data_IF_004166674657
#
_entry.id   IF_004166674657
#
_cell.length_a   1.000
_cell.length_b   1.000
_cell.length_c   1.000
_cell.angle_alpha   90.00
_cell.angle_beta   90.00
_cell.angle_gamma   90.00
#
_symmetry.space_group_name_H-M   'P 1'
#
loop_
_entity.id
_entity.type
_entity.pdbx_description
1 polymer ?
#
# COMPACT_ATOMS: atom_id res chain seq x y z
N UNK A 1 -1.45 -12.08 -24.53
CA UNK A 1 -1.81 -10.55 -24.01
C UNK A 1 -1.32 -10.61 -23.15
N UNK A 2 0.18 -10.17 -22.29
CA UNK A 2 -0.06 -9.17 -21.39
C UNK A 2 1.77 -8.68 -20.99
N UNK A 3 2.17 -8.30 -21.88
CA UNK A 3 3.72 -7.48 -21.47
C UNK A 3 3.00 -5.59 -21.24
N UNK A 4 2.44 -5.06 -20.36
CA UNK A 4 1.85 -3.99 -20.37
C UNK A 4 1.97 -3.85 -18.81
N UNK A 5 2.38 -2.36 -18.69
CA UNK A 5 2.69 -2.10 -16.85
C UNK A 5 0.92 -2.08 -16.43
N UNK A 6 -0.31 -1.70 -17.43
CA UNK A 6 -1.60 -1.66 -17.28
C UNK A 6 -2.44 -2.90 -17.11
N UNK A 7 -3.27 -3.23 -16.36
CA UNK A 7 -4.65 -4.67 -16.28
C UNK A 7 -4.98 -3.82 -16.96
N UNK A 8 -6.15 -5.15 -17.66
CA UNK A 8 -7.80 -4.84 -17.76
C UNK A 8 -8.71 -3.66 -16.95
N UNK A 9 -8.26 -3.84 -15.56
CA UNK A 9 -8.94 -2.93 -15.01
C UNK A 9 -8.54 -1.29 -14.85
N UNK A 10 -7.35 -1.51 -15.26
CA UNK A 10 -6.95 0.10 -15.26
C UNK A 10 -7.79 0.76 -16.24
N UNK A 11 -7.69 -0.50 -17.76
CA UNK A 11 -8.70 0.45 -19.29
C UNK A 11 -10.05 0.74 -18.61
N UNK A 12 -10.55 -0.20 -17.85
CA UNK A 12 -12.00 0.14 -17.37
C UNK A 12 -12.36 1.09 -16.57
N UNK A 13 -11.33 1.35 -15.71
CA UNK A 13 -10.94 3.06 -14.74
C UNK A 13 -11.05 3.62 -15.66
N UNK A 14 -9.88 4.00 -16.65
CA UNK A 14 -9.89 4.84 -17.84
C UNK A 14 -10.87 5.27 -18.68
N UNK A 15 -11.97 4.22 -18.75
CA UNK A 15 -13.31 4.34 -19.75
C UNK A 15 -13.85 4.80 -18.91
N UNK A 16 -14.38 4.94 -17.62
CA UNK A 16 -15.91 4.68 -16.67
C UNK A 16 -14.86 6.45 -16.52
N UNK A 17 -13.37 6.68 -15.90
CA UNK A 17 -13.61 8.35 -15.60
C UNK A 17 -13.35 9.43 -16.88
N UNK A 18 -12.65 8.55 -18.14
CA UNK A 18 -12.87 9.63 -19.56
C UNK A 18 -14.19 9.56 -20.41
N UNK A 19 -15.44 8.85 -19.87
CA UNK A 19 -16.76 8.32 -20.40
C UNK A 19 -17.28 9.96 -20.53
N UNK A 20 -17.35 10.98 -19.23
CA UNK A 20 -18.26 12.29 -19.37
C UNK A 20 -17.14 13.36 -19.98
N UNK A 21 -16.30 13.21 -20.78
CA UNK A 21 -15.78 13.98 -21.23
C UNK A 21 -15.86 14.27 -22.81
N UNK A 22 -16.48 15.41 -23.01
CA UNK A 22 -16.91 15.92 -24.43
C UNK A 22 -16.19 16.09 -25.16
N UNK A 23 -16.14 16.31 -26.85
CA UNK A 23 -15.12 15.82 -28.22
C UNK A 23 -14.60 17.11 -28.03
N UNK A 24 -14.63 17.87 -26.97
CA UNK A 24 -13.81 19.61 -27.41
C UNK A 24 -12.78 19.31 -26.44
N UNK A 25 -12.68 18.56 -25.69
CA UNK A 25 -11.45 18.28 -24.44
C UNK A 25 -10.91 16.86 -24.72
N UNK A 26 -11.47 15.96 -25.59
CA UNK A 26 -11.07 14.64 -25.66
C UNK A 26 -9.47 14.45 -25.72
N UNK A 27 -9.00 15.52 -26.75
CA UNK A 27 -7.38 15.18 -27.44
C UNK A 27 -6.69 16.28 -25.86
N UNK A 28 -7.18 16.99 -25.56
CA UNK A 28 -5.97 17.49 -24.35
C UNK A 28 -6.11 16.59 -22.97
N UNK A 29 -7.54 15.95 -22.64
CA UNK A 29 -7.60 15.11 -21.57
C UNK A 29 -6.55 14.04 -22.27
N UNK A 30 -6.83 13.36 -23.47
CA UNK A 30 -5.88 12.40 -23.48
C UNK A 30 -4.13 12.28 -23.70
N UNK A 31 -3.54 13.85 -23.91
CA UNK A 31 -2.46 13.96 -23.82
C UNK A 31 -2.42 14.44 -22.55
N UNK A 32 -3.12 14.48 -21.56
CA UNK A 32 -3.27 14.48 -20.25
C UNK A 32 -2.82 13.57 -19.49
N UNK A 33 -3.81 12.70 -19.52
CA UNK A 33 -3.71 10.98 -18.94
C UNK A 33 -2.35 10.41 -19.35
N UNK A 34 -1.85 10.53 -20.78
CA UNK A 34 -0.36 10.17 -21.47
C UNK A 34 0.51 10.62 -20.29
N UNK A 35 0.65 11.72 -20.26
CA UNK A 35 1.85 12.78 -19.67
C UNK A 35 1.70 12.10 -18.17
N UNK A 36 0.49 12.14 -17.56
CA UNK A 36 0.31 11.43 -16.05
C UNK A 36 0.67 10.00 -15.97
N UNK A 37 0.88 9.08 -16.82
CA UNK A 37 1.21 8.10 -17.12
C UNK A 37 2.32 7.58 -17.45
N UNK A 38 2.93 8.52 -17.87
CA UNK A 38 4.90 8.14 -18.33
C UNK A 38 5.19 8.35 -17.42
N UNK A 39 6.30 6.93 -16.98
CA UNK A 39 6.90 7.42 -15.75
C UNK A 39 8.00 8.00 -16.44
N UNK A 40 8.37 9.40 -15.08
CA UNK A 40 9.18 10.61 -15.12
C UNK A 40 10.99 9.71 -14.53
N UNK A 41 10.49 8.50 -13.98
CA UNK A 41 11.81 8.00 -13.34
C UNK A 41 12.03 6.49 -13.44
N UNK A 42 12.96 5.85 -13.24
CA UNK A 42 13.40 4.64 -13.81
C UNK A 42 12.54 3.57 -12.51
N UNK A 43 11.83 2.68 -12.94
CA UNK A 43 10.83 2.03 -11.95
C UNK A 43 9.76 2.69 -11.34
N UNK A 44 9.49 4.01 -11.77
CA UNK A 44 8.05 4.31 -11.35
C UNK A 44 7.28 3.52 -10.83
N UNK A 45 6.62 3.31 -9.74
CA UNK A 45 5.34 2.49 -9.41
C UNK A 45 4.20 3.22 -10.11
N UNK A 46 2.97 1.73 -11.05
CA UNK A 46 2.04 2.22 -11.75
C UNK A 46 0.63 2.69 -10.64
N UNK A 47 0.32 3.64 -10.47
CA UNK A 47 -0.57 4.11 -9.35
C UNK A 47 -1.81 2.85 -9.76
N UNK A 48 -1.88 2.45 -8.61
CA UNK A 48 -3.40 1.86 -8.39
C UNK A 48 -4.78 2.05 -8.68
N UNK A 49 -5.57 1.37 -8.55
CA UNK A 49 -7.00 1.11 -9.24
C UNK A 49 -8.01 2.01 -8.26
N UNK A 50 -7.43 2.14 -7.42
CA UNK A 50 -8.01 3.34 -6.27
C UNK A 50 -7.58 4.70 -6.76
N UNK A 51 -6.45 5.09 -6.81
CA UNK A 51 -5.63 5.96 -7.06
C UNK A 51 -5.77 6.42 -8.16
N UNK A 52 -5.78 5.68 -9.15
CA UNK A 52 -5.72 6.14 -10.48
C UNK A 52 -6.92 6.75 -10.95
N UNK A 53 -8.54 6.52 -10.48
CA UNK A 53 -9.35 7.23 -10.78
C UNK A 53 -9.30 8.85 -10.07
N UNK A 54 -9.00 8.53 -8.63
CA UNK A 54 -8.76 10.39 -8.29
C UNK A 54 -7.75 11.21 -9.06
N UNK A 55 -7.03 10.67 -9.63
CA UNK A 55 -5.49 11.47 -10.25
C UNK A 55 -5.86 11.79 -11.53
N UNK A 56 -6.99 11.36 -11.75
CA UNK A 56 -7.45 11.71 -13.68
C UNK A 56 -8.70 12.11 -13.51
N UNK A 57 -9.86 12.26 -11.95
CA UNK A 57 -10.72 13.15 -12.25
C UNK A 57 -10.26 14.26 -11.68
N UNK A 58 -9.05 14.69 -10.95
CA UNK A 58 -8.48 16.08 -10.48
C UNK A 58 -7.73 16.41 -11.61
N UNK A 59 -7.32 15.79 -12.40
CA UNK A 59 -6.59 16.23 -13.75
C UNK A 59 -7.53 16.77 -14.95
N UNK A 60 -8.81 16.09 -14.87
CA UNK A 60 -10.06 16.24 -16.22
C UNK A 60 -10.62 17.63 -15.40
N UNK A 61 -10.88 18.01 -14.06
CA UNK A 61 -11.74 18.78 -13.35
C UNK A 61 -10.55 20.09 -14.00
N UNK A 62 -9.71 20.37 -13.80
CA UNK A 62 -8.43 21.40 -14.74
C UNK A 62 -9.03 21.81 -15.58
N UNK A 63 -8.81 20.48 -17.02
CA UNK A 63 -9.34 20.64 -18.28
C UNK A 63 -10.64 20.93 -18.55
N UNK A 64 -11.50 19.95 -17.80
CA UNK A 64 -13.19 19.97 -18.17
C UNK A 64 -13.64 20.31 -17.18
N UNK A 65 -14.04 21.17 -16.60
CA UNK A 65 -14.57 21.28 -14.88
C UNK A 65 -15.83 20.56 -14.67
N UNK A 66 -16.80 21.01 -16.27
CA UNK A 66 -18.29 20.20 -16.65
C UNK A 66 -18.31 19.06 -16.89
N UNK A 67 -16.88 17.99 -16.73
CA UNK A 67 -17.11 17.06 -17.57
C UNK A 67 -17.30 15.87 -16.03
N UNK A 68 -16.46 15.91 -14.92
CA UNK A 68 -16.96 15.03 -14.05
C UNK A 68 -18.08 14.96 -13.29
N UNK A 69 -18.95 14.25 -13.17
CA UNK A 69 -20.47 14.70 -12.36
C UNK A 69 -19.90 15.32 -11.16
N UNK A 70 -20.92 15.86 -10.72
CA UNK A 70 -21.20 16.81 -9.88
C UNK A 70 -21.37 15.67 -8.47
N UNK A 71 -19.93 15.62 -7.78
CA UNK A 71 -20.45 14.84 -6.47
C UNK A 71 -21.19 15.42 -5.71
N UNK A 72 -22.88 15.30 -5.34
CA UNK A 72 -23.43 15.64 -4.45
C UNK A 72 -23.65 15.41 -2.93
N UNK A 73 -22.17 14.75 -2.90
CA UNK A 73 -21.47 14.64 -1.57
C UNK A 73 -20.28 14.73 -1.66
N UNK A 74 -19.79 16.06 -2.32
CA UNK A 74 -18.54 16.41 -2.26
C UNK A 74 -17.54 15.63 -1.39
N UNK A 75 -16.40 15.19 -1.44
CA UNK A 75 -15.46 14.89 -0.26
C UNK A 75 -15.40 15.64 0.84
N UNK A 76 -16.61 15.16 1.62
CA UNK A 76 -17.00 16.34 2.76
C UNK A 76 -15.31 16.63 3.63
N UNK A 77 -15.07 17.47 4.19
CA UNK A 77 -14.08 18.11 4.91
C UNK A 77 -14.09 16.98 6.14
N UNK A 78 -12.48 16.17 6.01
CA UNK A 78 -12.76 14.89 7.12
C UNK A 78 -13.18 14.76 8.17
N UNK A 79 -13.93 14.51 9.12
CA UNK A 79 -13.97 15.00 10.35
C UNK A 79 -12.82 15.04 11.38
N UNK A 80 -13.10 15.82 12.27
CA UNK A 80 -11.89 15.88 13.46
C UNK A 80 -11.62 14.46 13.90
N UNK A 81 -10.34 14.51 14.62
CA UNK A 81 -10.09 12.93 14.40
C UNK A 81 -11.25 12.09 15.39
N UNK A 82 -12.12 13.09 16.35
CA UNK A 82 -12.97 12.89 17.49
C UNK A 82 -14.40 12.40 17.20
N UNK A 83 -14.17 12.83 16.02
CA UNK A 83 -15.61 12.75 15.27
C UNK A 83 -15.39 11.08 14.29
N UNK A 84 -14.74 10.97 14.04
CA UNK A 84 -14.21 9.47 13.54
C UNK A 84 -14.03 8.64 13.98
N UNK A 85 -14.41 8.64 15.54
CA UNK A 85 -14.55 7.51 16.00
C UNK A 85 -16.06 7.08 16.87
N UNK A 86 -16.21 5.72 16.61
CA UNK A 86 -17.66 5.83 17.24
C UNK A 86 -17.51 3.97 17.95
N UNK A 87 -18.54 4.26 18.99
CA UNK A 87 -18.00 2.39 19.71
C UNK A 87 -19.71 2.32 19.98
N UNK A 88 -20.24 1.54 19.63
CA UNK A 88 -21.40 0.78 19.64
C UNK A 88 -21.69 -0.56 20.46
N UNK A 89 -22.77 -1.11 21.17
CA UNK A 89 -22.78 -2.21 21.60
C UNK A 89 -23.99 -2.55 21.83
N UNK A 90 -23.63 -4.19 21.14
CA UNK A 90 -25.59 -4.68 20.62
C UNK A 90 -25.37 -6.16 21.83
N UNK A 91 -26.16 -5.53 23.11
CA UNK A 91 -26.42 -6.69 23.57
C UNK A 91 -27.93 -6.87 24.06
N UNK A 92 -28.85 -6.75 22.79
CA UNK A 92 -30.00 -7.63 22.26
C UNK A 92 -29.88 -9.17 22.55
N UNK A 93 -28.83 -9.86 22.32
CA UNK A 93 -28.92 -11.73 22.49
C UNK A 93 -27.90 -11.81 23.96
N UNK A 94 -28.75 -12.71 24.80
CA UNK A 94 -28.57 -13.09 26.11
C UNK A 94 -27.02 -13.91 26.37
N UNK A 95 -26.76 -14.28 24.87
CA UNK A 95 -25.43 -15.21 25.08
C UNK A 95 -24.48 -14.81 24.06
N UNK A 96 -24.55 -13.44 23.86
CA UNK A 96 -23.06 -12.77 22.91
C UNK A 96 -23.81 -11.04 22.86
N UNK A 97 -22.57 -10.71 23.02
CA UNK A 97 -22.36 -9.34 22.99
C UNK A 97 -21.62 -8.82 21.66
N UNK A 98 -22.29 -7.85 20.72
CA UNK A 98 -21.41 -7.69 19.71
C UNK A 98 -20.76 -6.27 19.41
N UNK A 99 -19.37 -5.87 19.37
CA UNK A 99 -19.29 -4.53 19.38
C UNK A 99 -18.80 -4.16 18.17
N UNK A 100 -19.65 -2.96 18.00
CA UNK A 100 -19.05 -2.15 17.09
C UNK A 100 -17.91 -0.77 17.14
N UNK A 101 -16.94 -0.67 16.24
CA UNK A 101 -15.83 0.39 16.48
C UNK A 101 -16.34 0.37 15.38
N UNK A 102 -15.86 2.08 15.18
CA UNK A 102 -14.89 2.97 14.01
C UNK A 102 -14.29 3.49 14.81
N UNK A 103 -13.03 3.49 13.64
CA UNK A 103 -11.76 4.28 13.71
C UNK A 103 -11.12 4.54 12.50
N UNK A 104 -10.15 5.71 12.35
CA UNK A 104 -9.58 6.07 11.50
C UNK A 104 -8.98 4.66 10.95
N UNK A 105 -9.32 5.23 9.47
CA UNK A 105 -8.30 3.82 8.40
C UNK A 105 -6.58 3.53 9.16
N UNK A 106 -6.06 4.48 9.32
CA UNK A 106 -4.71 4.21 9.97
C UNK A 106 -4.66 3.88 11.33
N UNK A 107 -5.80 4.45 12.32
CA UNK A 107 -5.87 3.37 13.08
C UNK A 107 -5.79 2.11 13.07
N UNK A 108 -7.22 2.13 12.52
CA UNK A 108 -8.06 0.53 12.00
C UNK A 108 -6.57 -0.36 11.90
N UNK A 109 -5.75 -0.17 11.30
CA UNK A 109 -4.53 -0.82 10.78
C UNK A 109 -3.50 -1.08 12.01
N UNK A 110 -3.17 -0.46 12.80
CA UNK A 110 -2.59 -0.61 14.26
C UNK A 110 -3.02 -1.50 15.12
N UNK A 111 -4.52 -1.39 15.03
CA UNK A 111 -5.35 -2.46 16.06
C UNK A 111 -5.18 -3.83 15.40
N UNK A 112 -5.86 -3.91 13.65
CA UNK A 112 -5.47 -5.12 13.47
C UNK A 112 -4.44 -5.81 13.84
N UNK A 113 -3.39 -5.64 13.31
CA UNK A 113 -1.88 -5.68 13.63
C UNK A 113 -1.45 -6.28 14.53
N UNK A 114 -1.91 -5.81 16.06
CA UNK A 114 -2.35 -5.80 17.52
C UNK A 114 -2.63 -7.45 17.79
N UNK A 115 -4.46 -7.37 17.27
CA UNK A 115 -5.20 -8.19 17.17
C UNK A 115 -4.29 -9.41 16.64
N UNK A 116 -3.89 -9.64 15.36
CA UNK A 116 -3.57 -10.50 15.07
C UNK A 116 -1.79 -11.13 15.51
N UNK A 117 -1.09 -10.23 15.84
CA UNK A 117 -0.05 -10.76 16.64
C UNK A 117 -0.03 -11.40 17.68
N UNK A 118 -1.24 -10.83 18.70
CA UNK A 118 -1.85 -11.46 20.24
C UNK A 118 -2.70 -12.89 19.48
N UNK A 119 -3.40 -12.90 18.28
CA UNK A 119 -3.80 -14.62 18.10
C UNK A 119 -2.75 -14.95 17.48
N UNK A 120 -1.62 -14.88 17.28
CA UNK A 120 -0.56 -15.34 16.52
C UNK A 120 0.45 -16.35 17.86
N UNK A 121 0.23 -15.47 19.03
CA UNK A 121 1.00 -15.60 19.99
C UNK A 121 0.18 -16.47 21.16
N UNK A 122 -0.60 -16.56 20.43
CA UNK A 122 -2.06 -17.43 21.61
C UNK A 122 -2.23 -18.82 20.57
N UNK A 123 -2.03 -18.96 19.31
CA UNK A 123 -2.26 -19.57 18.51
C UNK A 123 -3.62 -19.95 18.56
N UNK A 124 -4.70 -18.78 18.65
CA UNK A 124 -5.86 -18.65 18.46
C UNK A 124 -6.87 -17.86 17.82
N UNK A 125 -8.07 -17.52 17.62
CA UNK A 125 -8.64 -16.38 16.76
C UNK A 125 -8.45 -15.24 17.03
N UNK A 126 -8.99 -14.36 16.24
CA UNK A 126 -8.60 -12.62 16.15
C UNK A 126 -9.49 -12.41 17.37
N UNK A 127 -10.99 -13.01 18.01
CA UNK A 127 -11.91 -12.78 19.13
C UNK A 127 -10.91 -12.87 19.93
N UNK A 128 -10.82 -14.52 20.22
CA UNK A 128 -9.88 -14.66 21.56
C UNK A 128 -8.80 -13.72 21.97
N UNK A 129 -7.74 -13.91 21.26
CA UNK A 129 -6.70 -12.77 21.51
C UNK A 129 -6.98 -11.07 21.41
N UNK A 130 -8.51 -10.40 21.12
CA UNK A 130 -9.03 -9.12 21.40
C UNK A 130 -9.38 -9.53 22.99
N UNK A 131 -10.27 -10.12 22.86
CA UNK A 131 -10.84 -10.31 24.50
C UNK A 131 -9.66 -10.48 25.82
N UNK A 132 -8.76 -11.48 25.08
CA UNK A 132 -7.49 -11.44 26.40
C UNK A 132 -6.67 -10.26 26.16
N UNK A 133 -6.73 -9.47 25.06
CA UNK A 133 -5.86 -8.08 25.17
C UNK A 133 -6.44 -7.23 26.20
N UNK A 134 -7.68 -7.25 25.61
CA UNK A 134 -8.96 -5.99 26.55
C UNK A 134 -8.62 -6.64 28.17
N UNK A 135 -8.29 -7.85 28.55
CA UNK A 135 -8.78 -8.51 29.93
C UNK A 135 -7.02 -7.81 30.19
N UNK A 136 -5.84 -7.49 29.63
CA UNK A 136 -4.82 -7.32 30.02
C UNK A 136 -3.74 -8.46 30.15
N UNK A 137 -4.35 -9.86 29.70
CA UNK A 137 -3.59 -11.18 30.24
C UNK A 137 -2.40 -11.33 28.85
N UNK A 138 -2.48 -10.86 28.14
CA UNK A 138 -1.75 -11.42 26.81
C UNK A 138 -0.46 -9.64 26.70
N UNK A 139 -1.10 -8.43 28.04
CA UNK A 139 -0.33 -7.69 27.82
C UNK A 139 0.83 -7.73 29.16
N UNK A 140 0.91 -9.00 29.78
CA UNK A 140 1.65 -9.02 30.70
C UNK A 140 3.53 -8.83 30.31
N UNK A 141 4.29 -8.46 31.03
CA UNK A 141 6.04 -8.69 30.91
C UNK A 141 6.22 -8.36 29.24
N UNK A 142 6.13 -6.91 29.25
CA UNK A 142 6.54 -6.32 27.93
C UNK A 142 5.32 -6.51 27.04
N UNK A 143 4.03 -7.60 26.72
CA UNK A 143 2.91 -7.31 26.05
C UNK A 143 3.31 -7.59 24.68
N UNK A 144 2.08 -7.20 23.82
CA UNK A 144 2.17 -7.83 22.30
C UNK A 144 2.69 -6.58 21.95
N UNK A 145 3.27 -7.23 21.09
CA UNK A 145 4.16 -5.94 20.62
C UNK A 145 3.98 -5.38 19.07
N UNK A 146 3.86 -4.62 18.15
CA UNK A 146 4.05 -4.69 16.73
C UNK A 146 4.83 -3.33 16.16
N UNK A 147 5.78 -3.48 14.94
CA UNK A 147 6.29 -2.84 14.35
C UNK A 147 5.81 -2.47 13.25
N UNK A 148 5.00 -1.02 13.30
CA UNK A 148 4.55 -0.48 11.87
C UNK A 148 5.19 0.71 11.36
N UNK A 149 5.87 0.13 10.30
CA UNK A 149 6.64 1.03 9.46
C UNK A 149 5.34 1.99 8.66
N UNK A 150 6.25 3.32 9.37
CA UNK A 150 5.69 4.48 8.16
C UNK A 150 7.22 5.06 7.05
N UNK A 151 6.04 5.32 6.03
CA UNK A 151 6.75 5.68 4.95
C UNK A 151 6.86 7.22 4.92
N UNK A 152 7.50 8.34 5.10
CA UNK A 152 7.51 9.31 4.52
C UNK A 152 8.52 10.04 4.10
N UNK A 153 8.26 10.52 2.68
CA UNK A 153 8.62 11.90 1.74
C UNK A 153 9.14 12.65 2.21
N UNK A 154 10.51 13.08 2.39
CA UNK A 154 11.40 14.16 2.30
C UNK A 154 11.32 15.67 1.92
N UNK A 155 10.95 15.46 0.85
CA UNK A 155 10.55 16.97 0.39
C UNK A 155 8.76 17.24 0.26
N UNK A 156 8.10 16.56 -0.04
CA UNK A 156 6.32 16.79 0.44
C UNK A 156 6.14 16.37 1.89
N UNK A 157 6.82 15.96 2.77
CA UNK A 157 6.26 15.74 4.05
C UNK A 157 5.40 15.02 3.95
N UNK A 158 4.85 14.33 2.61
CA UNK A 158 3.38 12.97 3.05
C UNK A 158 4.49 11.92 3.60
N UNK A 159 2.74 11.30 4.11
CA UNK A 159 3.46 9.67 4.96
C UNK A 159 2.55 9.03 4.68
N UNK A 160 2.83 7.75 4.49
CA UNK A 160 1.95 6.26 3.99
C UNK A 160 2.22 5.78 5.29
N UNK A 161 1.69 4.71 5.81
CA UNK A 161 1.47 3.59 6.68
C UNK A 161 0.65 2.83 6.02
N UNK A 162 1.24 1.51 5.66
CA UNK A 162 0.70 0.39 4.67
C UNK A 162 -0.15 0.48 3.62
N UNK A 163 -1.05 0.64 4.27
CA UNK A 163 -2.44 0.94 2.80
C UNK A 163 -2.64 2.48 2.86
N UNK A 164 -2.46 3.13 3.66
CA UNK A 164 -2.87 4.52 3.77
C UNK A 164 -2.11 5.98 3.67
N UNK A 165 -2.60 6.65 2.66
CA UNK A 165 -1.69 7.98 2.73
C UNK A 165 -2.66 8.79 4.39
N UNK A 166 -1.79 9.44 4.95
CA UNK A 166 -1.84 9.65 5.95
C UNK A 166 -2.35 11.47 5.64
N UNK A 167 -3.81 11.72 6.32
CA UNK A 167 -3.88 13.27 6.05
C UNK A 167 -2.48 14.14 7.16
N UNK A 168 -2.63 15.26 7.09
CA UNK A 168 -1.50 16.04 7.67
C UNK A 168 -1.84 15.95 9.24
N UNK A 169 -2.65 16.05 9.99
CA UNK A 169 -2.90 15.52 11.12
C UNK A 169 -2.79 14.10 11.70
N UNK A 170 -2.94 12.79 10.73
CA UNK A 170 -2.40 12.06 11.11
C UNK A 170 -1.14 11.58 11.06
N UNK A 171 -0.41 12.15 10.51
CA UNK A 171 1.11 12.60 9.70
C UNK A 171 1.74 12.85 11.27
N UNK A 172 0.95 13.83 11.97
CA UNK A 172 1.52 14.33 13.01
C UNK A 172 1.73 13.65 14.58
N UNK A 173 0.28 13.05 14.26
CA UNK A 173 0.08 12.21 15.08
C UNK A 173 0.95 10.65 15.18
N UNK A 174 1.24 10.45 14.16
CA UNK A 174 2.26 9.31 14.18
C UNK A 174 3.29 9.48 14.18
N UNK A 175 3.92 10.43 13.75
CA UNK A 175 4.89 11.08 13.98
C UNK A 175 5.79 11.15 15.28
N UNK A 176 4.58 11.80 16.22
CA UNK A 176 4.71 11.97 17.99
C UNK A 176 4.83 10.17 18.24
N UNK A 177 4.88 9.20 18.04
CA UNK A 177 4.74 7.92 18.59
C UNK A 177 6.14 6.93 17.77
N UNK A 178 6.73 7.77 16.49
CA UNK A 178 7.95 7.18 15.91
C UNK A 178 9.11 6.75 17.26
N UNK A 179 9.46 6.08 17.09
CA UNK A 179 10.74 5.15 18.26
C UNK A 179 11.91 4.77 17.49
N UNK A 180 11.85 4.68 16.36
CA UNK A 180 12.78 4.53 15.34
C UNK A 180 12.86 5.22 14.49
N UNK A 181 13.77 5.82 13.49
CA UNK A 181 13.66 6.39 12.54
C UNK A 181 15.06 5.45 11.63
N UNK A 182 14.80 5.56 10.11
CA UNK A 182 15.60 5.15 9.52
C UNK A 182 15.38 5.63 8.01
N UNK A 183 16.67 6.28 7.67
CA UNK A 183 16.46 7.04 6.13
C UNK A 183 17.31 5.39 5.14
N UNK A 184 16.05 5.39 4.28
CA UNK A 184 15.76 4.22 3.32
C UNK A 184 16.98 4.57 2.32
N UNK A 185 17.50 3.63 1.80
CA UNK A 185 19.11 3.75 0.60
C UNK A 185 19.20 2.89 -0.21
N UNK A 186 19.65 3.22 -0.99
CA UNK A 186 20.33 2.18 -1.97
C UNK A 186 21.02 1.22 -1.12
N UNK A 187 20.98 -0.27 -1.44
CA UNK A 187 22.16 -1.43 -1.14
C UNK A 187 21.72 -2.32 -1.56
N UNK A 188 23.30 -3.27 -2.08
CA UNK A 188 23.39 -4.24 -2.67
C UNK A 188 23.79 -5.73 -1.61
N UNK A 189 23.62 -6.93 -1.97
CA UNK A 189 24.67 -7.47 -1.54
C UNK A 189 24.79 -8.81 -2.39
N UNK A 190 26.01 -9.76 -2.29
CA UNK A 190 25.91 -11.31 -2.67
C UNK A 190 25.03 -12.46 -2.45
N UNK A 191 24.45 -12.53 -1.49
CA UNK A 191 23.40 -12.88 -0.73
C UNK A 191 22.02 -13.33 -1.26
N UNK A 192 21.31 -14.45 -1.56
CA UNK A 192 19.83 -14.35 -1.87
C UNK A 192 18.68 -13.29 -1.22
N UNK A 193 18.98 -13.20 0.29
CA UNK A 193 17.97 -13.21 0.88
C UNK A 193 18.24 -11.63 1.46
N UNK A 194 17.17 -11.29 1.14
CA UNK A 194 17.28 -9.16 1.83
C UNK A 194 17.01 -9.70 2.84
N UNK A 195 18.49 -8.14 3.41
CA UNK A 195 17.94 -7.66 5.14
C UNK A 195 16.99 -7.01 5.61
N UNK A 196 17.05 -6.81 6.59
CA UNK A 196 15.49 -6.31 7.41
C UNK A 196 15.35 -4.50 6.68
N UNK A 197 16.64 -3.72 6.54
CA UNK A 197 16.89 -3.00 5.92
C UNK A 197 16.11 -2.42 4.42
N UNK A 198 16.28 -3.46 3.51
CA UNK A 198 16.00 -3.93 2.40
C UNK A 198 14.78 -4.00 2.17
N UNK A 199 14.06 -4.76 2.83
CA UNK A 199 12.48 -5.11 3.08
C UNK A 199 12.26 -3.46 2.95
N UNK A 200 12.38 -2.97 4.28
CA UNK A 200 11.47 -1.95 4.44
C UNK A 200 11.61 -0.89 3.35
N UNK A 201 13.29 -0.55 2.80
CA UNK A 201 13.28 0.46 1.74
C UNK A 201 12.44 0.11 0.78
N UNK A 202 12.06 -1.21 0.11
CA UNK A 202 11.89 -1.86 -0.73
C UNK A 202 9.75 -1.82 -0.51
N UNK A 203 9.73 -2.23 0.38
CA UNK A 203 7.99 -1.89 0.86
C UNK A 203 7.60 -0.57 1.07
N UNK A 204 8.59 0.65 1.69
CA UNK A 204 7.85 1.59 1.53
C UNK A 204 8.43 2.61 -0.01
N UNK A 205 8.87 2.59 -0.85
CA UNK A 205 9.09 2.59 -2.14
C UNK A 205 8.08 2.00 -2.81
N UNK A 206 7.81 1.37 -2.82
CA UNK A 206 6.38 0.21 -3.53
C UNK A 206 5.45 0.66 -3.24
N UNK A 207 5.03 0.60 -1.77
CA UNK A 207 3.57 1.24 -1.12
C UNK A 207 2.93 -0.09 -1.37
N UNK A 208 2.76 -0.44 -2.31
CA UNK A 208 1.67 -1.78 -2.67
C UNK A 208 2.20 -2.80 -3.43
N UNK A 209 1.69 -4.01 -3.96
CA UNK A 209 2.19 -5.26 -4.36
C UNK A 209 2.48 -4.22 -5.77
N UNK A 210 3.22 -4.84 -6.69
CA UNK A 210 4.15 -4.21 -7.63
C UNK A 210 3.26 -5.21 -9.30
N UNK A 211 2.71 -6.14 -8.67
CA UNK A 211 2.09 -6.64 -9.54
C UNK A 211 0.53 -5.46 -9.99
N UNK A 212 0.26 -5.71 -11.86
CA UNK A 212 -0.26 -4.57 -12.60
C UNK A 212 -1.51 -4.69 -11.65
N UNK A 213 -2.26 -3.82 -10.87
CA UNK A 213 -3.79 -3.93 -10.18
C UNK A 213 -3.95 -4.30 -8.77
N UNK A 214 -2.67 -4.83 -8.15
CA UNK A 214 -2.98 -5.41 -6.95
C UNK A 214 -3.00 -4.50 -6.13
N UNK A 215 -3.34 -4.39 -5.24
CA UNK A 215 -3.52 -3.01 -3.99
C UNK A 215 -3.42 -3.62 -2.84
N UNK A 216 -2.65 -5.02 -2.40
CA UNK A 216 -2.52 -5.86 -1.29
C UNK A 216 -1.01 -5.17 -1.15
N UNK A 217 -0.79 -4.06 0.55
CA UNK A 217 0.45 -3.66 0.81
C UNK A 217 1.41 -4.34 0.87
N UNK A 218 2.64 -3.36 0.34
CA UNK A 218 4.08 -3.85 0.11
C UNK A 218 4.49 -4.12 1.83
N UNK A 219 4.41 -3.58 2.66
CA UNK A 219 4.57 -3.87 4.34
C UNK A 219 4.33 -6.15 4.21
N UNK A 220 3.26 -6.21 3.95
CA UNK A 220 3.04 -7.73 4.41
C UNK A 220 3.48 -8.58 2.88
N UNK A 221 3.89 -7.90 1.90
CA UNK A 221 4.07 -8.65 0.71
C UNK A 221 5.41 -9.12 0.57
N UNK A 222 6.20 -9.91 0.15
CA UNK A 222 7.07 -10.61 -0.15
C UNK A 222 8.29 -9.79 -1.19
N UNK A 223 9.31 -10.09 -0.82
CA UNK A 223 10.31 -9.26 -1.67
C UNK A 223 10.66 -10.46 -2.97
N UNK A 224 10.79 -10.32 -3.87
CA UNK A 224 11.26 -10.87 -5.05
C UNK A 224 11.94 -10.06 -6.22
N UNK A 225 12.94 -10.42 -6.94
CA UNK A 225 14.05 -9.75 -7.65
C UNK A 225 13.45 -9.85 -9.18
N UNK A 226 13.28 -8.36 -9.52
CA UNK A 226 12.75 -8.31 -11.12
C UNK A 226 13.20 -9.38 -11.86
N UNK A 227 14.41 -9.40 -11.82
CA UNK A 227 14.57 -10.37 -12.87
C UNK A 227 15.02 -11.44 -12.23
N UNK A 228 15.12 -12.70 -13.08
CA UNK A 228 15.17 -13.81 -11.65
C UNK A 228 16.61 -13.91 -11.39
N UNK A 229 16.56 -14.32 -9.82
CA UNK A 229 17.82 -14.83 -9.40
C UNK A 229 18.27 -16.34 -9.92
N UNK A 230 19.46 -16.38 -9.85
CA UNK A 230 20.34 -17.25 -10.87
C UNK A 230 21.41 -18.33 -9.46
N UNK A 231 21.29 -16.98 -9.06
CA UNK A 231 22.92 -17.71 -7.68
C UNK A 231 24.20 -17.50 -8.47
N UNK A 232 24.29 -17.46 -9.43
CA UNK A 232 25.70 -17.86 -10.58
C UNK A 232 26.11 -16.28 -10.78
N UNK A 233 27.21 -16.50 -10.59
CA UNK A 233 28.08 -15.37 -10.97
C UNK A 233 29.26 -15.29 -11.68
N UNK A 234 29.62 -14.13 -12.45
CA UNK A 234 31.05 -14.21 -13.31
C UNK A 234 31.95 -14.12 -12.93
N UNK A 235 33.39 -14.06 -13.16
CA UNK A 235 34.49 -14.09 -12.54
C UNK A 235 34.85 -13.27 -12.31
N UNK A 236 34.12 -11.96 -12.45
CA UNK A 236 34.45 -10.35 -11.55
C UNK A 236 33.53 -10.62 -10.04
N UNK A 237 32.49 -11.31 -10.10
CA UNK A 237 31.89 -11.46 -9.32
C UNK A 237 30.27 -10.43 -8.87
N UNK A 238 29.93 -10.32 -10.64
CA UNK A 238 28.54 -9.76 -11.12
C UNK A 238 27.62 -10.71 -11.06
N UNK A 239 26.41 -11.10 -10.32
CA UNK A 239 25.18 -11.52 -10.97
C UNK A 239 25.27 -12.12 -12.40
N UNK A 240 24.79 -13.17 -12.76
CA UNK A 240 24.57 -13.60 -14.04
C UNK A 240 22.83 -12.94 -14.32
N UNK A 241 22.13 -13.11 -12.68
CA UNK A 241 20.73 -12.79 -12.76
C UNK A 241 20.11 -11.85 -12.41
N UNK A 242 19.43 -11.56 -11.70
CA UNK A 242 18.60 -10.52 -10.51
C UNK A 242 19.87 -10.40 -9.48
N UNK A 243 20.05 -9.13 -9.32
CA UNK A 243 20.76 -8.87 -8.35
C UNK A 243 19.97 -8.15 -6.51
N UNK A 244 20.11 -8.77 -5.91
CA UNK A 244 19.94 -8.94 -4.19
C UNK A 244 19.98 -7.14 -3.65
N UNK A 245 19.40 -6.27 -5.07
CA UNK A 245 19.45 -4.87 -4.48
C UNK A 245 17.76 -4.53 -4.24
N UNK A 246 18.02 -2.94 -3.49
CA UNK A 246 16.89 -2.41 -3.16
C UNK A 246 16.22 -1.94 -4.36
N UNK A 247 16.97 -1.73 -5.37
CA UNK A 247 16.42 -1.37 -6.96
C UNK A 247 16.21 -2.19 -7.67
N UNK A 248 16.69 -3.59 -7.83
CA UNK A 248 16.30 -4.53 -8.81
C UNK A 248 15.34 -5.29 -7.65
N UNK A 249 14.96 -5.30 -7.12
CA UNK A 249 13.70 -6.05 -6.27
C UNK A 249 12.39 -5.33 -6.13
N UNK A 250 11.66 -6.10 -6.05
CA UNK A 250 9.80 -5.87 -5.69
C UNK A 250 9.21 -6.37 -4.75
N UNK A 251 8.23 -5.84 -4.25
CA UNK A 251 7.03 -6.25 -3.10
C UNK A 251 5.85 -6.79 -4.44
N UNK A 252 6.06 -8.26 -3.80
CA UNK A 252 4.78 -9.03 -4.28
C UNK A 252 3.76 -9.24 -3.11
N UNK A 253 2.44 -9.40 -3.07
CA UNK A 253 1.77 -10.27 -2.16
C UNK A 253 2.11 -12.31 -2.70
N UNK A 254 1.51 -13.18 -1.76
CA UNK A 254 1.93 -14.02 -2.08
C UNK A 254 1.00 -15.18 -3.38
N UNK A 255 -0.34 -14.33 -3.56
CA UNK A 255 -1.03 -15.18 -4.96
C UNK A 255 0.19 -14.33 -5.92
N UNK A 256 0.36 -13.00 -5.93
CA UNK A 256 1.00 -12.79 -7.28
C UNK A 256 2.47 -13.12 -7.52
N UNK A 257 3.17 -13.35 -6.19
CA UNK A 257 4.98 -14.15 -6.39
C UNK A 257 4.54 -15.47 -7.01
N UNK A 258 3.58 -16.11 -6.57
CA UNK A 258 3.24 -17.34 -7.19
C UNK A 258 3.05 -17.68 -7.95
N UNK A 259 2.22 -16.62 -9.01
CA UNK A 259 1.88 -16.38 -10.22
C UNK A 259 3.15 -16.35 -11.43
N UNK A 260 3.95 -15.30 -10.28
CA UNK A 260 5.43 -14.87 -11.29
C UNK A 260 6.76 -15.90 -11.39
N UNK A 261 6.54 -16.50 -10.34
CA UNK A 261 7.43 -17.82 -10.20
C UNK A 261 7.02 -18.78 -11.04
N UNK A 262 5.59 -19.32 -10.97
CA UNK A 262 4.96 -20.03 -12.02
C UNK A 262 5.55 -19.71 -14.00
N UNK A 263 5.90 -18.45 -14.13
CA UNK A 263 5.95 -17.67 -15.45
C UNK A 263 4.92 -17.17 -15.56
N UNK A 264 3.78 -17.10 -15.06
CA UNK A 264 2.15 -16.67 -15.61
C UNK A 264 2.57 -15.09 -15.58
N UNK A 265 2.97 -14.53 -14.49
CA UNK A 265 3.57 -12.75 -14.59
C UNK A 265 4.64 -12.86 -14.67
N UNK A 266 4.86 -11.98 -15.44
CA UNK A 266 6.65 -11.18 -15.97
C UNK A 266 6.51 -9.76 -15.82
N UNK A 267 7.56 -9.32 -15.69
CA UNK A 267 7.55 -7.92 -15.58
C UNK A 267 8.36 -7.55 -16.91
N UNK A 268 8.09 -6.15 -17.34
CA UNK A 268 9.08 -5.65 -18.42
C UNK A 268 10.30 -5.32 -17.45
N UNK A 269 11.99 -5.42 -18.14
CA UNK A 269 12.78 -5.97 -17.60
C UNK A 269 13.07 -4.05 -18.09
#
# INVERSE_FOLDING_TARGET
MSCGAFSFDHLRVFADVTGGVSARFRRLVDEAVARLLTPVRARQVVPGLRTLPRMVREMIAEIAPLAPPVDPEGEGEIPPPQAQMDFAVDERNDRSTTFVITVPTDEGTGVVRLIDAGATQLGSSRAVAFVELMHGRINKDGGVKVTLNCYRNLDTGAMHLENAWLSEAATQRWMAWVTSLCVAGHSEHQGRRNTAHQKDTIAGRDGTCRAPGCEEPAATAEIDHVARWTGEFTEDGTPTGGKTATWAEQSLCTPCHSLKTRGLLDQPR
#
